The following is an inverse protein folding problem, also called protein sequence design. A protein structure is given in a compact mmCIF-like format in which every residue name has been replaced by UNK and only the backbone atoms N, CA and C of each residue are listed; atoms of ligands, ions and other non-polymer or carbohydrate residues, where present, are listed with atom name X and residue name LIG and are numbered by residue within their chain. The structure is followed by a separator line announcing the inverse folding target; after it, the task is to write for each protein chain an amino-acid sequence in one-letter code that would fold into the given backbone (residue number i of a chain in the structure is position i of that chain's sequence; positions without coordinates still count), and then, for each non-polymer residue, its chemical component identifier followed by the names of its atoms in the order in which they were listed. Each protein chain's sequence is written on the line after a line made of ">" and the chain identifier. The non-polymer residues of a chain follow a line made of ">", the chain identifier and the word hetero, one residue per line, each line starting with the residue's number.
data_IF_178770898750
#
_entry.id   IF_178770898750
#
_cell.length_a   1.000
_cell.length_b   1.000
_cell.length_c   1.000
_cell.angle_alpha   90.00
_cell.angle_beta   90.00
_cell.angle_gamma   90.00
#
_symmetry.space_group_name_H-M   'P 1'
#
loop_
_entity.id
_entity.type
_entity.pdbx_description
1 polymer ?
#
# COMPACT_ATOMS: atom_id res chain seq x y z
N UNK A 1 47.33 -43.91 -48.17
CA UNK A 1 46.49 -42.82 -48.76
C UNK A 1 45.73 -43.47 -50.22
N UNK A 2 44.37 -43.19 -49.82
CA UNK A 2 43.72 -43.67 -51.00
C UNK A 2 41.78 -44.57 -50.67
N UNK A 3 41.36 -44.51 -49.64
CA UNK A 3 40.48 -44.93 -49.47
C UNK A 3 38.97 -44.34 -48.21
N UNK A 4 39.24 -43.16 -48.09
CA UNK A 4 38.53 -42.57 -47.39
C UNK A 4 38.06 -40.75 -47.82
N UNK A 5 38.17 -41.04 -48.70
CA UNK A 5 37.68 -38.94 -49.45
C UNK A 5 36.21 -38.94 -50.50
N UNK A 6 35.73 -40.41 -50.01
CA UNK A 6 34.50 -40.66 -51.37
C UNK A 6 33.15 -40.65 -50.82
N UNK A 7 33.39 -40.44 -49.17
CA UNK A 7 31.98 -40.96 -48.55
C UNK A 7 31.51 -39.74 -48.08
N UNK A 8 32.06 -38.41 -48.10
CA UNK A 8 31.70 -37.11 -47.28
C UNK A 8 31.62 -35.44 -48.15
N UNK A 9 31.68 -36.07 -49.60
CA UNK A 9 31.73 -34.86 -50.50
C UNK A 9 30.34 -34.67 -51.16
N UNK A 10 29.42 -34.05 -50.83
CA UNK A 10 27.84 -33.61 -51.42
C UNK A 10 27.23 -32.65 -50.73
N UNK A 11 27.08 -31.44 -51.51
CA UNK A 11 26.70 -30.25 -50.32
C UNK A 11 25.08 -30.76 -49.90
N UNK A 12 24.98 -30.81 -48.80
CA UNK A 12 23.16 -30.76 -48.69
C UNK A 12 22.55 -29.77 -48.49
N UNK A 13 22.23 -28.96 -49.66
CA UNK A 13 20.99 -27.87 -49.93
C UNK A 13 19.85 -28.45 -49.25
N UNK A 14 19.05 -27.35 -48.01
CA UNK A 14 18.30 -27.65 -46.95
C UNK A 14 17.30 -27.51 -48.26
N UNK A 15 15.90 -28.40 -48.11
CA UNK A 15 15.08 -28.56 -48.73
C UNK A 15 14.13 -27.19 -48.32
N UNK A 16 13.31 -26.46 -49.39
CA UNK A 16 12.91 -25.51 -49.45
C UNK A 16 11.46 -25.57 -48.48
N UNK A 17 11.18 -23.99 -47.92
CA UNK A 17 9.90 -24.70 -46.84
C UNK A 17 8.59 -24.71 -47.53
N UNK A 18 7.76 -25.52 -47.00
CA UNK A 18 6.26 -26.11 -47.73
C UNK A 18 5.78 -24.65 -47.82
N UNK A 19 4.94 -24.88 -48.83
CA UNK A 19 4.30 -23.52 -48.99
C UNK A 19 3.18 -23.41 -48.39
N UNK A 20 3.03 -21.50 -47.97
CA UNK A 20 2.23 -21.53 -47.38
C UNK A 20 0.50 -21.69 -47.13
N UNK A 21 0.14 -22.20 -46.55
CA UNK A 21 -1.42 -22.37 -46.30
C UNK A 21 -2.07 -21.37 -46.53
N UNK A 22 -3.30 -21.31 -47.64
CA UNK A 22 -4.33 -20.23 -47.75
C UNK A 22 -4.58 -19.39 -46.41
N UNK A 23 -4.78 -18.05 -46.39
CA UNK A 23 -5.43 -17.60 -45.53
C UNK A 23 -6.51 -17.73 -45.33
N UNK A 24 -7.72 -18.03 -44.48
CA UNK A 24 -9.05 -18.28 -44.41
C UNK A 24 -9.33 -16.92 -44.80
N UNK A 25 -10.51 -16.90 -45.09
CA UNK A 25 -11.20 -15.96 -46.06
C UNK A 25 -11.72 -14.82 -44.72
N UNK A 26 -11.03 -13.71 -45.08
CA UNK A 26 -11.47 -12.39 -44.19
C UNK A 26 -12.78 -12.74 -43.75
N UNK A 27 -13.11 -12.62 -42.51
CA UNK A 27 -15.07 -12.74 -41.98
C UNK A 27 -14.89 -10.82 -42.36
N UNK A 28 -16.09 -10.63 -42.56
CA UNK A 28 -16.87 -9.68 -43.08
C UNK A 28 -16.28 -8.55 -41.97
N UNK A 29 -16.36 -7.32 -41.78
CA UNK A 29 -15.34 -6.19 -41.23
C UNK A 29 -17.23 -5.77 -40.35
N UNK A 30 -16.86 -6.51 -39.55
CA UNK A 30 -18.44 -5.66 -38.53
C UNK A 30 -17.84 -4.59 -38.36
N UNK A 31 -19.23 -3.90 -39.02
CA UNK A 31 -19.21 -2.36 -38.97
C UNK A 31 -19.24 -2.30 -37.14
N UNK A 32 -18.39 -1.43 -37.68
CA UNK A 32 -18.27 0.15 -36.11
C UNK A 32 -19.50 -0.04 -35.76
N UNK A 33 -19.28 -0.27 -34.16
CA UNK A 33 -20.37 0.04 -33.21
C UNK A 33 -21.52 1.19 -33.41
N UNK A 34 -22.64 1.17 -33.99
CA UNK A 34 -23.45 2.70 -34.37
C UNK A 34 -23.07 3.27 -33.13
N UNK A 35 -22.85 4.41 -32.71
CA UNK A 35 -22.48 5.44 -31.60
C UNK A 35 -24.05 4.89 -30.82
N UNK A 36 -24.48 4.69 -29.89
CA UNK A 36 -25.80 4.52 -29.01
C UNK A 36 -26.10 5.67 -29.06
N UNK A 37 -27.68 6.43 -29.27
CA UNK A 37 -27.75 7.64 -29.03
C UNK A 37 -27.76 8.43 -27.86
N UNK A 38 -27.35 9.29 -27.99
CA UNK A 38 -26.43 10.39 -26.69
C UNK A 38 -27.43 10.18 -25.76
N UNK A 39 -27.22 9.76 -24.43
CA UNK A 39 -28.04 9.76 -23.42
C UNK A 39 -28.17 11.11 -22.75
N UNK A 40 -29.43 11.45 -21.94
CA UNK A 40 -30.25 12.67 -22.15
C UNK A 40 -29.22 13.18 -20.88
N UNK A 41 -28.26 13.75 -20.55
CA UNK A 41 -27.53 14.27 -19.76
C UNK A 41 -29.43 15.73 -19.22
N UNK A 42 -29.69 15.81 -17.90
CA UNK A 42 -30.46 16.24 -17.83
C UNK A 42 -31.90 15.67 -17.20
N UNK A 43 -32.15 14.22 -17.42
CA UNK A 43 -33.72 13.21 -17.83
C UNK A 43 -33.98 14.16 -16.15
N UNK A 44 -35.39 14.73 -15.94
CA UNK A 44 -35.90 14.86 -15.01
C UNK A 44 -36.83 13.52 -14.28
N UNK A 45 -35.74 12.92 -12.85
CA UNK A 45 -35.78 11.11 -12.71
C UNK A 45 -37.28 11.27 -11.88
N UNK A 46 -37.41 12.60 -11.05
CA UNK A 46 -38.91 13.03 -10.50
C UNK A 46 -40.11 12.64 -11.41
N UNK A 47 -39.94 12.79 -12.27
CA UNK A 47 -40.97 13.18 -13.59
C UNK A 47 -41.51 11.47 -14.27
N UNK A 48 -40.17 10.57 -13.93
CA UNK A 48 -40.29 9.30 -14.65
C UNK A 48 -41.29 8.34 -14.01
N UNK A 49 -41.91 7.23 -15.23
CA UNK A 49 -43.10 6.18 -14.43
C UNK A 49 -41.93 4.97 -14.26
N UNK A 50 -42.50 3.86 -13.64
CA UNK A 50 -41.88 2.70 -12.84
C UNK A 50 -40.96 1.72 -14.40
N UNK A 51 -41.90 2.22 -15.41
CA UNK A 51 -40.86 1.40 -16.83
C UNK A 51 -39.35 2.18 -17.24
N UNK A 52 -39.63 3.47 -17.31
CA UNK A 52 -38.16 4.34 -17.61
C UNK A 52 -37.45 4.05 -16.72
N UNK A 53 -37.63 4.22 -15.40
CA UNK A 53 -37.14 4.35 -13.99
C UNK A 53 -36.21 2.77 -14.22
N UNK A 54 -37.11 1.76 -14.48
CA UNK A 54 -36.44 0.58 -14.87
C UNK A 54 -35.34 0.36 -16.01
N UNK A 55 -35.61 0.80 -17.01
CA UNK A 55 -35.03 1.17 -18.11
C UNK A 55 -33.28 1.89 -17.77
N UNK A 56 -33.14 3.16 -16.64
CA UNK A 56 -32.53 3.74 -16.21
C UNK A 56 -31.31 3.02 -15.15
N UNK A 57 -31.87 2.46 -14.39
CA UNK A 57 -31.59 1.30 -13.82
C UNK A 57 -30.46 0.18 -14.34
N UNK A 58 -30.64 0.40 -16.26
CA UNK A 58 -29.46 -0.47 -17.07
C UNK A 58 -28.39 0.83 -17.59
N UNK A 59 -28.47 2.02 -17.36
CA UNK A 59 -27.34 3.17 -17.68
C UNK A 59 -26.11 3.20 -17.46
N UNK A 60 -24.96 3.65 -18.07
CA UNK A 60 -23.54 3.03 -18.05
C UNK A 60 -23.44 4.48 -16.68
N UNK A 61 -23.91 5.14 -16.53
CA UNK A 61 -23.68 6.16 -15.42
C UNK A 61 -23.97 5.43 -13.80
N UNK A 62 -23.30 5.73 -13.05
CA UNK A 62 -23.71 5.13 -11.91
C UNK A 62 -24.65 6.16 -10.85
N UNK A 63 -24.40 7.18 -11.06
CA UNK A 63 -25.42 8.32 -10.87
C UNK A 63 -26.91 8.27 -11.30
N UNK A 64 -27.36 7.89 -12.44
CA UNK A 64 -28.26 7.98 -12.94
C UNK A 64 -28.60 6.46 -12.50
N UNK A 65 -28.27 5.14 -12.24
CA UNK A 65 -28.77 3.99 -12.01
C UNK A 65 -29.48 4.42 -10.10
N UNK A 66 -28.13 4.88 -9.58
CA UNK A 66 -28.84 5.91 -7.76
C UNK A 66 -30.03 6.16 -7.99
N UNK A 67 -30.26 7.25 -8.91
CA UNK A 67 -31.33 8.13 -8.57
C UNK A 67 -32.74 7.46 -8.93
N UNK A 68 -32.71 6.83 -10.10
CA UNK A 68 -33.34 5.91 -10.80
C UNK A 68 -33.78 4.48 -9.62
N UNK A 69 -33.27 4.10 -8.75
CA UNK A 69 -33.58 3.29 -7.76
C UNK A 69 -33.49 4.16 -6.48
N UNK A 70 -33.70 5.36 -5.92
CA UNK A 70 -34.23 5.80 -4.90
C UNK A 70 -35.24 6.39 -5.38
N UNK A 71 -35.71 6.87 -6.49
CA UNK A 71 -36.89 6.94 -7.09
C UNK A 71 -38.08 5.85 -7.11
N UNK A 72 -37.45 4.43 -7.75
CA UNK A 72 -38.33 3.06 -7.55
C UNK A 72 -38.56 2.70 -6.10
N UNK A 73 -37.98 2.84 -5.29
CA UNK A 73 -37.64 2.49 -3.36
C UNK A 73 -38.81 3.83 -3.36
N UNK A 74 -38.76 4.74 -3.22
CA UNK A 74 -40.02 5.93 -3.07
C UNK A 74 -41.65 5.59 -3.58
N UNK A 75 -41.85 5.35 -4.94
CA UNK A 75 -42.59 4.37 -5.34
C UNK A 75 -43.32 3.18 -4.39
N UNK A 76 -42.52 2.19 -4.02
CA UNK A 76 -42.35 1.52 -3.05
C UNK A 76 -43.23 0.03 -3.74
N UNK A 77 -43.68 -0.02 -4.82
CA UNK A 77 -43.89 -0.62 -5.94
C UNK A 77 -43.04 -2.55 -6.06
N UNK A 78 -43.89 -3.60 -5.68
CA UNK A 78 -43.40 -4.61 -5.70
C UNK A 78 -42.64 -5.11 -6.80
N UNK A 79 -43.21 -4.64 -8.00
CA UNK A 79 -42.62 -4.51 -9.19
C UNK A 79 -40.81 -4.55 -9.46
N UNK A 80 -40.78 -3.15 -8.95
CA UNK A 80 -39.15 -2.76 -8.96
C UNK A 80 -38.42 -3.50 -8.35
N UNK A 81 -38.85 -4.57 -7.14
CA UNK A 81 -37.78 -5.84 -6.29
C UNK A 81 -36.71 -6.09 -7.71
N UNK A 82 -36.98 -6.83 -8.87
CA UNK A 82 -36.54 -7.77 -9.32
C UNK A 82 -35.65 -6.79 -10.49
N UNK A 83 -35.97 -5.72 -10.51
CA UNK A 83 -35.18 -5.01 -11.42
C UNK A 83 -34.09 -4.09 -10.50
N UNK A 84 -34.39 -3.55 -9.85
CA UNK A 84 -33.55 -3.52 -8.44
C UNK A 84 -32.25 -4.56 -8.40
N UNK A 85 -32.84 -5.35 -7.82
CA UNK A 85 -31.90 -6.88 -7.23
C UNK A 85 -30.98 -6.81 -8.87
N UNK A 86 -31.47 -7.14 -9.78
CA UNK A 86 -30.56 -7.08 -11.49
C UNK A 86 -29.81 -5.95 -11.28
N UNK A 87 -30.01 -5.19 -10.99
CA UNK A 87 -29.23 -3.88 -11.24
C UNK A 87 -27.65 -3.92 -9.76
N UNK A 88 -28.60 -3.94 -8.98
CA UNK A 88 -27.37 -4.43 -8.09
C UNK A 88 -26.32 -5.78 -8.20
N UNK A 89 -27.30 -6.38 -8.52
CA UNK A 89 -26.39 -7.91 -9.21
C UNK A 89 -24.99 -7.67 -10.20
N UNK A 90 -25.70 -6.97 -11.14
CA UNK A 90 -24.43 -6.46 -12.43
C UNK A 90 -23.85 -5.57 -11.76
N UNK A 91 -24.09 -4.35 -11.28
CA UNK A 91 -23.05 -2.92 -11.11
C UNK A 91 -23.04 -2.84 -9.42
N UNK A 92 -23.35 -3.45 -8.73
CA UNK A 92 -22.92 -3.28 -7.24
C UNK A 92 -22.85 -2.06 -6.48
N UNK A 93 -23.69 -1.20 -6.99
CA UNK A 93 -24.28 0.34 -6.44
C UNK A 93 -24.54 0.69 -5.09
N UNK A 94 -24.28 0.96 -4.27
CA UNK A 94 -24.26 0.94 -2.82
C UNK A 94 -25.64 1.48 -2.51
N UNK A 95 -26.30 2.63 -3.23
CA UNK A 95 -27.45 3.55 -2.98
C UNK A 95 -28.37 2.60 -3.76
N UNK A 96 -28.15 1.47 -4.79
CA UNK A 96 -29.35 0.38 -5.24
C UNK A 96 -29.19 -0.47 -4.39
N UNK A 97 -28.65 -0.94 -3.39
CA UNK A 97 -28.22 -1.95 -2.36
C UNK A 97 -29.47 -1.52 -1.37
N UNK A 98 -28.85 0.53 -0.65
CA UNK A 98 -29.70 0.85 -0.01
C UNK A 98 -31.64 0.83 -0.47
N UNK A 99 -31.52 0.99 -1.70
CA UNK A 99 -32.88 0.94 -1.89
C UNK A 99 -33.74 -0.24 -1.82
N UNK A 100 -32.82 -1.17 -2.29
CA UNK A 100 -33.40 -2.63 -1.95
C UNK A 100 -33.70 -2.80 -0.85
N UNK A 101 -33.25 -2.82 0.54
CA UNK A 101 -33.47 -2.56 1.74
C UNK A 101 -34.58 -2.02 2.38
N UNK A 102 -35.33 -1.09 1.24
CA UNK A 102 -36.46 -0.45 1.84
C UNK A 102 -37.56 -1.79 1.91
N UNK A 103 -37.80 -2.67 0.88
CA UNK A 103 -38.44 -3.48 0.99
C UNK A 103 -38.58 -5.08 2.26
N UNK A 104 -37.46 -4.46 2.90
CA UNK A 104 -37.49 -5.92 3.86
C UNK A 104 -37.92 -7.34 3.81
N UNK A 105 -38.54 -8.19 4.40
CA UNK A 105 -38.93 -9.69 3.81
C UNK A 105 -39.24 -9.40 3.14
N UNK A 106 -39.77 -8.98 1.81
CA UNK A 106 -40.37 -8.89 0.68
C UNK A 106 -39.49 -9.73 -0.36
N UNK A 107 -37.69 -9.24 0.20
CA UNK A 107 -36.50 -9.63 -0.21
C UNK A 107 -36.38 -10.57 -0.36
N UNK A 108 -36.46 -11.59 0.95
CA UNK A 108 -36.34 -13.06 1.61
C UNK A 108 -36.18 -14.01 0.72
N UNK A 109 -37.65 -14.23 -0.25
CA UNK A 109 -38.05 -14.85 -1.03
C UNK A 109 -36.89 -15.22 -2.62
N UNK A 110 -36.81 -13.95 -3.32
CA UNK A 110 -35.78 -13.99 -4.49
C UNK A 110 -34.60 -14.03 -3.95
N UNK A 111 -34.08 -13.18 -2.66
CA UNK A 111 -32.68 -13.66 -2.28
C UNK A 111 -32.09 -15.00 -2.44
N UNK A 112 -32.97 -15.57 -1.51
CA UNK A 112 -32.61 -17.43 -1.08
C UNK A 112 -32.78 -18.14 -2.60
N UNK A 113 -33.24 -17.86 -3.21
CA UNK A 113 -33.43 -18.03 -4.90
C UNK A 113 -31.96 -17.66 -5.50
N UNK A 114 -31.51 -16.92 -5.63
CA UNK A 114 -30.70 -16.45 -6.17
C UNK A 114 -29.27 -17.03 -5.18
N UNK A 115 -29.38 -17.28 -4.02
CA UNK A 115 -28.02 -17.82 -3.18
C UNK A 115 -28.50 -19.43 -3.27
N UNK A 116 -29.76 -19.91 -3.91
CA UNK A 116 -29.39 -21.46 -4.47
C UNK A 116 -29.13 -21.76 -5.57
N UNK A 117 -28.96 -20.79 -6.44
CA UNK A 117 -28.58 -20.72 -7.91
C UNK A 117 -27.23 -21.34 -7.60
N UNK A 118 -26.55 -22.38 -8.23
CA UNK A 118 -25.20 -22.79 -8.11
C UNK A 118 -24.58 -22.36 -9.58
N UNK A 119 -25.11 -21.61 -10.18
CA UNK A 119 -24.48 -21.24 -11.52
C UNK A 119 -24.38 -19.61 -11.15
N UNK A 120 -24.42 -19.36 -10.18
CA UNK A 120 -23.98 -17.63 -9.49
C UNK A 120 -22.65 -17.70 -8.90
N UNK A 121 -21.55 -17.26 -9.72
CA UNK A 121 -20.21 -17.64 -8.56
C UNK A 121 -19.21 -16.29 -8.84
N UNK A 122 -18.56 -16.04 -7.92
CA UNK A 122 -17.64 -15.07 -8.02
C UNK A 122 -18.60 -13.64 -7.33
N UNK A 123 -17.99 -12.31 -8.09
CA UNK A 123 -18.43 -11.37 -7.65
C UNK A 123 -20.34 -11.01 -7.43
N UNK A 124 -20.70 -12.09 -7.98
CA UNK A 124 -22.14 -11.98 -8.33
C UNK A 124 -23.06 -13.11 -7.34
N UNK A 125 -21.85 -13.98 -6.89
CA UNK A 125 -22.00 -14.34 -5.38
C UNK A 125 -22.05 -13.76 -4.05
N UNK A 126 -21.14 -13.04 -4.45
CA UNK A 126 -20.88 -12.05 -3.25
C UNK A 126 -22.07 -11.19 -2.91
N UNK A 127 -22.14 -10.31 -4.14
CA UNK A 127 -23.39 -9.45 -4.16
C UNK A 127 -24.79 -10.04 -3.36
N UNK A 128 -24.79 -11.10 -3.78
CA UNK A 128 -25.93 -12.45 -3.58
C UNK A 128 -26.34 -11.84 -1.65
N UNK A 129 -24.69 -12.04 -0.70
CA UNK A 129 -24.60 -12.05 0.62
C UNK A 129 -24.88 -10.64 0.84
N UNK A 130 -24.75 -9.73 0.34
CA UNK A 130 -24.93 -8.37 0.14
C UNK A 130 -26.69 -7.94 0.75
N UNK A 131 -27.64 -8.46 -0.47
CA UNK A 131 -28.68 -8.32 -0.63
C UNK A 131 -29.56 -9.64 0.54
N UNK A 132 -28.76 -10.87 0.81
CA UNK A 132 -29.48 -11.08 2.13
C UNK A 132 -29.55 -9.98 3.62
N UNK A 133 -28.02 -9.76 3.72
CA UNK A 133 -27.46 -8.96 4.98
C UNK A 133 -28.13 -7.74 4.98
N UNK A 134 -28.96 -7.24 4.17
CA UNK A 134 -30.19 -5.82 3.87
C UNK A 134 -31.66 -6.53 4.41
N UNK A 135 -31.68 -7.78 4.19
CA UNK A 135 -33.32 -8.37 4.74
C UNK A 135 -33.58 -8.09 5.90
N UNK A 136 -32.46 -7.84 6.71
CA UNK A 136 -32.77 -8.56 8.37
C UNK A 136 -33.88 -9.24 8.84
N UNK A 137 -33.80 -10.49 8.48
CA UNK A 137 -34.56 -11.41 8.84
C UNK A 137 -33.69 -12.82 8.95
N UNK A 138 -33.88 -13.70 10.02
CA UNK A 138 -33.08 -14.58 11.03
C UNK A 138 -33.23 -16.04 9.46
N UNK A 139 -34.24 -15.87 8.52
CA UNK A 139 -34.79 -16.92 7.52
C UNK A 139 -33.32 -17.38 6.65
N UNK A 140 -32.48 -16.48 6.57
CA UNK A 140 -31.43 -16.45 5.94
C UNK A 140 -29.93 -16.41 6.42
N UNK A 141 -30.02 -15.93 7.55
CA UNK A 141 -28.60 -16.33 8.05
C UNK A 141 -28.35 -17.59 8.44
N UNK A 142 -28.79 -19.22 8.44
CA UNK A 142 -27.66 -20.47 7.87
C UNK A 142 -27.03 -20.14 6.73
N UNK A 143 -27.68 -19.55 5.39
CA UNK A 143 -27.60 -19.46 4.48
C UNK A 143 -26.00 -18.64 4.06
N UNK A 144 -26.28 -17.63 4.96
CA UNK A 144 -24.89 -16.82 4.52
C UNK A 144 -23.75 -17.19 5.95
N UNK A 145 -24.29 -18.24 7.07
CA UNK A 145 -23.25 -18.72 7.46
C UNK A 145 -22.54 -19.60 6.88
N UNK A 146 -22.75 -20.52 6.14
CA UNK A 146 -22.18 -21.48 5.02
C UNK A 146 -21.20 -20.71 4.02
N UNK A 147 -21.88 -19.43 3.73
CA UNK A 147 -20.74 -18.66 2.92
C UNK A 147 -19.51 -17.78 4.01
N UNK A 148 -19.91 -17.91 4.84
CA UNK A 148 -18.38 -17.55 5.84
C UNK A 148 -17.29 -18.33 5.65
N UNK A 149 -17.41 -19.88 4.62
CA UNK A 149 -16.39 -21.13 4.80
C UNK A 149 -15.94 -20.88 3.08
N UNK A 150 -16.55 -20.18 2.36
CA UNK A 150 -16.52 -19.37 0.98
C UNK A 150 -14.42 -19.60 0.40
N UNK A 151 -14.05 -20.02 -0.43
CA UNK A 151 -12.88 -20.02 -0.57
C UNK A 151 -12.37 -18.98 -1.66
N UNK A 152 -13.49 -18.15 -1.75
CA UNK A 152 -13.99 -17.10 -2.80
C UNK A 152 -13.81 -16.33 -1.91
N UNK A 153 -12.39 -15.05 -1.94
CA UNK A 153 -12.02 -13.93 -0.58
C UNK A 153 -13.50 -13.22 -0.68
N UNK A 154 -14.17 -12.28 -1.56
CA UNK A 154 -15.17 -11.91 -1.78
C UNK A 154 -16.02 -12.26 -1.03
N UNK A 155 -16.47 -13.28 -1.49
CA UNK A 155 -17.79 -14.08 -1.16
C UNK A 155 -17.90 -13.97 0.58
N UNK A 156 -16.99 -14.53 0.94
CA UNK A 156 -16.29 -15.07 2.52
C UNK A 156 -16.44 -13.53 3.05
N UNK A 157 -16.01 -12.32 2.58
CA UNK A 157 -15.82 -11.14 3.41
C UNK A 157 -17.43 -10.29 3.17
N UNK A 158 -17.98 -10.66 2.25
CA UNK A 158 -19.42 -9.96 2.16
C UNK A 158 -20.13 -11.05 3.11
N UNK A 159 -20.21 -12.46 3.15
CA UNK A 159 -20.78 -12.96 4.13
C UNK A 159 -20.54 -12.74 5.22
N UNK A 160 -19.77 -12.49 5.57
CA UNK A 160 -19.51 -11.82 7.16
C UNK A 160 -19.74 -10.34 6.90
N UNK A 161 -19.95 -9.61 6.55
CA UNK A 161 -20.73 -8.50 6.58
C UNK A 161 -22.12 -8.58 6.52
N UNK A 162 -22.40 -9.31 5.55
CA UNK A 162 -24.13 -9.73 5.57
C UNK A 162 -24.67 -10.31 7.14
N UNK A 163 -23.68 -11.45 7.77
CA UNK A 163 -24.03 -12.13 9.33
C UNK A 163 -23.70 -10.85 10.19
N UNK A 164 -23.01 -9.73 10.16
CA UNK A 164 -23.20 -8.53 10.93
C UNK A 164 -24.07 -8.20 11.16
N UNK A 165 -24.87 -7.28 10.14
CA UNK A 165 -25.90 -6.40 9.78
C UNK A 165 -27.16 -7.23 10.11
N UNK A 166 -27.05 -8.47 9.98
CA UNK A 166 -28.62 -9.09 10.40
C UNK A 166 -28.38 -9.56 12.23
N UNK A 167 -26.87 -9.09 12.87
CA UNK A 167 -26.48 -9.07 14.43
C UNK A 167 -26.19 -9.95 14.87
N UNK A 168 -25.50 -11.18 13.65
CA UNK A 168 -24.86 -12.02 14.18
C UNK A 168 -23.55 -11.79 14.48
N UNK A 169 -22.68 -11.80 15.84
CA UNK A 169 -21.31 -11.36 16.04
C UNK A 169 -20.50 -12.02 15.31
N UNK A 170 -20.95 -13.51 15.06
CA UNK A 170 -19.71 -14.49 13.83
C UNK A 170 -18.82 -14.05 13.12
N UNK A 171 -19.91 -12.82 12.27
CA UNK A 171 -19.42 -12.26 10.71
C UNK A 171 -18.33 -11.21 11.73
N UNK A 172 -18.39 -10.56 12.21
CA UNK A 172 -16.99 -9.85 12.97
C UNK A 172 -15.96 -10.19 13.23
N UNK A 173 -16.24 -11.72 14.15
CA UNK A 173 -15.15 -12.88 14.98
C UNK A 173 -14.29 -12.99 13.46
N UNK A 174 -14.72 -13.42 12.76
CA UNK A 174 -14.50 -14.18 11.13
C UNK A 174 -13.06 -12.97 10.85
N UNK A 175 -14.26 -11.57 10.44
CA UNK A 175 -12.95 -10.99 10.03
C UNK A 175 -11.47 -10.16 10.94
N UNK A 176 -12.16 -10.81 12.52
CA UNK A 176 -11.10 -10.33 13.21
C UNK A 176 -9.83 -11.02 13.23
N UNK A 177 -10.52 -12.28 12.73
CA UNK A 177 -9.17 -13.84 12.66
C UNK A 177 -8.75 -13.57 11.29
N UNK A 178 -9.36 -12.82 10.28
CA UNK A 178 -8.87 -12.76 9.49
C UNK A 178 -7.53 -11.39 8.80
N UNK A 179 -7.71 -10.68 10.14
CA UNK A 179 -6.92 -9.47 10.64
C UNK A 179 -5.41 -10.31 11.15
N UNK A 180 -5.57 -11.55 11.64
CA UNK A 180 -4.54 -12.10 12.37
C UNK A 180 -3.48 -12.79 11.83
N UNK A 181 -4.01 -13.12 9.97
CA UNK A 181 -3.78 -14.06 9.09
C UNK A 181 -2.39 -13.42 7.97
N UNK A 182 -1.39 -14.26 8.35
CA UNK A 182 -0.03 -13.61 7.05
C UNK A 182 -0.31 -13.02 5.87
N UNK A 183 -1.49 -13.22 4.88
CA UNK A 183 -2.25 -12.85 3.71
C UNK A 183 -2.63 -11.46 3.69
N UNK A 184 -1.31 -10.16 3.38
CA UNK A 184 -2.19 -9.04 3.23
C UNK A 184 -3.75 -8.57 2.93
N UNK A 185 -3.71 -9.57 1.37
CA UNK A 185 -5.26 -9.53 1.19
C UNK A 185 -6.05 -9.17 2.22
N UNK A 186 -6.34 -10.76 2.56
CA UNK A 186 -7.21 -11.26 3.28
C UNK A 186 -7.12 -9.93 4.24
N UNK A 187 -6.19 -9.40 5.12
CA UNK A 187 -6.15 -8.54 6.31
C UNK A 187 -6.93 -7.18 5.27
N UNK A 188 -6.55 -6.22 4.23
CA UNK A 188 -6.58 -4.82 3.97
C UNK A 188 -8.53 -5.23 3.17
N UNK A 189 -9.03 -6.50 3.21
CA UNK A 189 -10.24 -7.04 2.85
C UNK A 189 -11.35 -6.57 4.14
N UNK A 190 -10.55 -7.24 5.28
CA UNK A 190 -11.07 -7.45 6.52
C UNK A 190 -11.14 -5.89 7.31
N UNK A 191 -10.22 -5.40 6.44
CA UNK A 191 -10.25 -4.22 7.47
C UNK A 191 -11.15 -2.96 6.91
N UNK A 192 -11.31 -3.01 5.58
CA UNK A 192 -12.34 -2.42 4.87
C UNK A 192 -13.60 -3.18 5.36
N UNK A 193 -14.30 -4.17 4.85
CA UNK A 193 -15.10 -4.94 5.80
C UNK A 193 -15.88 -4.46 7.07
N UNK A 194 -14.76 -4.35 8.05
CA UNK A 194 -14.75 -4.25 9.84
C UNK A 194 -15.30 -2.19 10.14
N UNK A 195 -14.90 -1.62 9.02
CA UNK A 195 -15.08 -0.05 8.64
C UNK A 195 -16.29 -0.19 8.18
N UNK A 196 -16.77 -0.69 7.57
CA UNK A 196 -18.22 -0.79 6.58
C UNK A 196 -19.39 -1.08 7.56
N UNK A 197 -18.55 -2.29 8.29
CA UNK A 197 -20.01 -2.46 9.64
C UNK A 197 -20.10 -1.35 10.64
N UNK A 198 -18.73 -0.77 11.07
CA UNK A 198 -19.10 0.33 11.82
C UNK A 198 -19.62 0.29 13.13
N UNK A 199 -20.30 -1.05 13.80
CA UNK A 199 -20.94 -1.28 15.06
C UNK A 199 -19.53 -0.90 16.23
N UNK A 200 -19.85 -0.61 17.33
CA UNK A 200 -19.14 -1.21 18.44
C UNK A 200 -18.15 -1.76 18.46
N UNK A 201 -18.43 -3.22 18.48
CA UNK A 201 -17.66 -4.67 18.44
C UNK A 201 -16.95 -4.59 17.25
N UNK A 202 -17.26 -3.69 15.80
CA UNK A 202 -16.63 -3.26 15.19
C UNK A 202 -15.22 -2.77 15.53
N UNK A 203 -15.50 -1.62 16.02
CA UNK A 203 -14.28 -0.74 16.07
C UNK A 203 -13.42 -1.14 17.38
N UNK A 204 -13.90 -1.82 17.92
CA UNK A 204 -12.98 -2.35 19.45
C UNK A 204 -11.62 -3.56 18.16
N UNK A 205 -12.76 -4.04 17.76
CA UNK A 205 -12.12 -5.26 16.40
C UNK A 205 -10.44 -4.58 15.99
N UNK A 206 -11.29 -3.17 15.72
CA UNK A 206 -9.98 -2.15 14.63
C UNK A 206 -9.50 -2.10 15.44
N UNK A 207 -9.29 -1.50 16.46
CA UNK A 207 -8.43 -0.36 17.99
C UNK A 207 -7.39 -1.44 18.41
N UNK A 208 -8.15 -2.91 18.40
CA UNK A 208 -7.38 -3.92 19.01
C UNK A 208 -5.91 -4.55 17.84
N UNK A 209 -6.39 -4.16 16.66
CA UNK A 209 -5.26 -4.51 15.96
C UNK A 209 -4.21 -3.15 15.50
N UNK A 210 -4.57 -1.86 15.05
CA UNK A 210 -4.32 -0.82 15.59
C UNK A 210 -3.18 -1.07 16.61
N UNK A 211 -3.99 -1.55 17.73
CA UNK A 211 -2.89 -1.67 19.15
C UNK A 211 -1.40 -2.68 19.04
N UNK A 212 -2.38 -4.04 18.38
CA UNK A 212 -1.09 -4.67 17.88
C UNK A 212 0.00 -4.21 17.13
N UNK A 213 -0.44 -3.49 15.91
CA UNK A 213 0.76 -2.80 14.78
C UNK A 213 1.57 -2.45 15.56
N UNK A 214 0.61 -1.09 16.51
CA UNK A 214 1.80 -0.22 17.41
C UNK A 214 2.59 -1.07 18.27
N UNK A 215 2.12 -2.19 18.82
CA UNK A 215 3.19 -2.70 19.54
C UNK A 215 4.32 -3.34 18.90
N UNK A 216 4.20 -3.70 17.95
CA UNK A 216 5.29 -4.21 16.81
C UNK A 216 6.73 -2.87 16.90
N UNK A 217 6.36 -1.59 17.06
CA UNK A 217 7.44 -0.93 17.12
C UNK A 217 8.46 -0.22 18.65
N UNK A 218 8.04 -1.73 19.30
CA UNK A 218 9.08 -2.09 20.10
C UNK A 218 9.98 -3.07 19.66
N UNK A 219 10.04 -3.37 18.53
CA UNK A 219 11.76 -4.07 18.48
C UNK A 219 12.17 -2.87 17.85
N UNK A 220 12.11 -1.71 17.78
CA UNK A 220 13.09 -0.57 18.08
C UNK A 220 13.47 0.11 18.85
N UNK A 221 14.70 0.12 18.90
CA UNK A 221 15.32 0.91 20.43
C UNK A 221 14.75 2.15 21.13
N UNK A 222 14.50 2.29 22.24
CA UNK A 222 13.86 3.76 22.53
C UNK A 222 15.06 4.76 22.29
N UNK A 223 15.97 4.21 21.99
CA UNK A 223 17.08 5.76 21.68
C UNK A 223 17.19 6.20 20.17
N UNK A 224 16.41 5.38 19.70
CA UNK A 224 16.41 5.54 17.66
C UNK A 224 15.10 6.81 17.74
N UNK A 225 15.54 7.88 17.41
CA UNK A 225 14.12 9.00 16.92
C UNK A 225 13.42 8.42 15.44
N UNK A 226 12.45 8.03 15.00
CA UNK A 226 11.89 7.62 14.15
C UNK A 226 10.98 8.86 13.54
N UNK A 227 11.31 9.58 12.81
CA UNK A 227 9.93 10.49 11.69
C UNK A 227 9.29 9.87 10.42
N UNK A 228 8.49 10.36 10.31
CA UNK A 228 7.95 10.01 8.96
C UNK A 228 7.10 10.83 8.44
N UNK A 229 7.73 12.05 8.37
CA UNK A 229 7.19 13.59 7.52
C UNK A 229 5.89 13.09 6.65
N UNK A 230 6.47 12.58 5.76
CA UNK A 230 5.47 12.77 4.62
C UNK A 230 4.02 11.80 4.72
N UNK A 231 3.44 11.66 6.00
CA UNK A 231 2.41 10.67 6.27
C UNK A 231 2.16 11.90 6.73
N UNK A 232 2.15 13.08 7.30
CA UNK A 232 2.10 13.83 8.07
C UNK A 232 1.52 15.18 7.31
N UNK A 233 2.23 15.36 6.03
CA UNK A 233 2.68 16.28 5.29
C UNK A 233 3.18 15.91 3.84
N UNK A 234 2.10 15.11 3.02
CA UNK A 234 2.56 14.79 2.00
C UNK A 234 3.09 15.52 0.73
N UNK A 235 2.94 17.22 0.74
CA UNK A 235 3.72 17.94 0.17
C UNK A 235 4.99 18.19 0.57
N UNK A 236 5.34 18.14 1.54
CA UNK A 236 6.80 18.43 2.33
C UNK A 236 7.67 17.61 1.62
N UNK A 237 8.75 19.27 1.45
CA UNK A 237 10.13 18.90 0.83
C UNK A 237 10.92 17.71 1.82
N UNK A 238 10.88 16.44 1.31
CA UNK A 238 12.11 15.88 2.62
C UNK A 238 13.59 16.62 2.47
N UNK A 239 14.42 16.85 1.15
CA UNK A 239 15.33 17.76 1.48
C UNK A 239 15.60 18.65 2.22
N UNK A 240 14.31 19.46 2.41
CA UNK A 240 14.27 21.05 3.77
C UNK A 240 14.07 20.10 4.80
N UNK A 241 13.46 19.43 5.04
CA UNK A 241 12.96 18.45 6.37
C UNK A 241 14.37 18.11 6.83
N UNK A 242 15.25 16.87 6.19
CA UNK A 242 16.67 16.58 6.50
C UNK A 242 17.53 17.63 7.12
N UNK A 243 17.70 18.79 5.87
CA UNK A 243 18.46 19.95 6.67
C UNK A 243 18.22 20.64 7.51
N UNK A 244 17.15 20.85 7.45
CA UNK A 244 16.51 21.56 9.04
C UNK A 244 16.85 20.70 10.27
N UNK A 245 16.69 19.17 10.15
CA UNK A 245 17.17 18.34 11.12
C UNK A 245 18.68 18.27 11.60
N UNK A 246 19.25 18.44 10.57
CA UNK A 246 20.80 18.79 10.15
C UNK A 246 21.62 19.99 11.09
N UNK A 247 20.93 21.05 10.93
CA UNK A 247 20.96 22.42 11.35
C UNK A 247 20.87 22.40 13.20
N UNK A 248 19.41 21.80 13.92
CA UNK A 248 19.27 21.66 15.26
C UNK A 248 19.80 21.08 15.84
N UNK A 249 20.88 20.03 15.24
CA UNK A 249 21.46 18.88 15.69
C UNK A 249 22.67 19.40 16.42
N UNK A 250 22.97 19.37 17.54
CA UNK A 250 24.13 19.80 18.08
C UNK A 250 25.73 19.43 18.41
N UNK A 251 25.59 18.53 17.11
CA UNK A 251 26.69 17.29 16.60
C UNK A 251 28.04 18.25 15.99
N UNK A 252 29.17 18.07 15.86
CA UNK A 252 29.55 18.40 14.90
C UNK A 252 29.89 17.46 13.68
N UNK A 253 29.96 16.48 13.80
CA UNK A 253 29.71 15.34 12.50
C UNK A 253 28.13 14.85 12.53
N UNK A 254 27.61 15.40 10.95
CA UNK A 254 26.19 14.44 10.78
C UNK A 254 26.56 13.55 9.33
N UNK A 255 26.32 12.30 9.99
CA UNK A 255 26.00 10.82 8.48
C UNK A 255 24.85 10.91 7.74
N UNK A 256 24.64 11.12 6.90
CA UNK A 256 23.38 10.67 6.41
C UNK A 256 23.33 9.86 4.93
N UNK A 257 22.44 8.89 5.34
CA UNK A 257 22.84 7.52 4.83
C UNK A 257 21.07 6.95 4.38
N UNK A 258 21.33 5.77 3.36
CA UNK A 258 19.56 5.64 2.91
C UNK A 258 19.67 5.65 1.98
N UNK A 259 18.06 5.21 1.60
CA UNK A 259 18.41 5.63 -0.51
C UNK A 259 17.83 6.91 -0.64
N UNK A 260 17.26 7.84 0.28
CA UNK A 260 17.13 9.15 0.14
C UNK A 260 19.02 9.85 -0.01
N UNK A 261 19.43 9.76 0.74
CA UNK A 261 20.67 10.00 1.35
C UNK A 261 21.57 10.05 -0.31
N UNK A 262 21.47 9.15 -0.82
CA UNK A 262 21.97 8.38 -1.95
C UNK A 262 21.49 9.50 -3.32
N UNK A 263 20.28 9.57 -3.14
CA UNK A 263 19.37 10.63 -4.39
C UNK A 263 20.18 12.00 -3.98
N UNK A 264 20.13 12.28 -3.06
CA UNK A 264 20.24 14.10 -2.66
C UNK A 264 21.97 13.90 -2.86
N UNK A 265 22.97 12.94 -2.26
CA UNK A 265 24.28 12.73 -3.00
C UNK A 265 24.29 12.89 -4.10
N UNK A 266 23.30 12.02 -5.45
CA UNK A 266 23.48 12.02 -6.28
C UNK A 266 23.06 12.82 -7.69
N UNK A 267 21.93 13.45 -7.25
CA UNK A 267 21.06 14.17 -8.17
C UNK A 267 20.71 15.51 -7.46
N UNK A 268 21.11 16.38 -6.12
CA UNK A 268 20.28 17.06 -5.39
C UNK A 268 21.83 18.20 -4.66
N UNK A 269 22.91 18.11 -4.80
CA UNK A 269 23.82 18.46 -4.41
C UNK A 269 23.86 19.83 -4.54
N UNK A 270 23.25 20.51 -5.12
CA UNK A 270 23.95 21.91 -5.28
C UNK A 270 21.65 22.47 -3.89
N UNK A 271 21.06 22.09 -4.15
CA UNK A 271 20.37 22.14 -3.17
C UNK A 271 20.32 21.95 -2.22
N UNK A 272 21.12 20.41 -1.75
CA UNK A 272 21.85 20.47 0.09
C UNK A 272 22.46 21.50 0.00
N UNK A 273 23.89 21.99 -0.57
CA UNK A 273 24.78 23.03 -0.22
C UNK A 273 24.29 24.02 -0.26
N UNK A 274 23.05 24.58 -0.90
CA UNK A 274 22.17 25.87 -0.65
C UNK A 274 21.80 25.90 0.78
N UNK A 275 20.96 24.48 1.11
CA UNK A 275 20.41 24.92 2.44
C UNK A 275 21.32 24.36 3.44
N UNK A 276 22.49 24.01 3.35
CA UNK A 276 23.66 23.83 4.33
C UNK A 276 24.69 24.49 4.46
N UNK A 277 24.55 25.87 4.10
CA UNK A 277 25.24 26.72 3.70
C UNK A 277 26.24 27.35 4.74
N UNK A 278 27.72 27.44 5.23
CA UNK A 278 28.90 27.28 5.69
C UNK A 278 29.42 26.16 6.55
N UNK A 279 28.86 25.04 6.04
CA UNK A 279 28.80 23.76 6.62
C UNK A 279 29.78 23.16 5.92
N UNK A 280 31.06 22.51 6.05
CA UNK A 280 31.49 21.30 4.96
C UNK A 280 30.89 20.06 4.86
N UNK A 281 30.42 20.11 3.09
CA UNK A 281 30.09 18.67 3.29
C UNK A 281 30.39 18.11 1.93
N UNK A 282 30.66 16.64 2.87
CA UNK A 282 31.34 15.69 1.88
C UNK A 282 30.59 14.56 1.05
N UNK A 283 29.95 13.98 -0.47
CA UNK A 283 29.39 13.55 -0.53
C UNK A 283 29.78 12.31 -0.95
N UNK A 284 29.01 10.95 -1.10
CA UNK A 284 29.31 9.44 -1.64
C UNK A 284 28.09 8.97 -2.71
N UNK A 285 28.74 8.47 -3.83
CA UNK A 285 27.36 8.28 -4.53
C UNK A 285 28.12 6.58 -5.17
N UNK A 286 26.88 5.57 -5.74
CA UNK A 286 27.20 4.42 -6.16
C UNK A 286 28.32 4.19 -7.49
N UNK A 287 28.85 5.14 -8.26
CA UNK A 287 29.32 5.16 -8.68
C UNK A 287 31.21 4.92 -8.51
N UNK A 288 31.14 5.30 -6.82
CA UNK A 288 32.52 5.73 -6.23
C UNK A 288 32.99 4.28 -5.85
N UNK A 289 33.83 3.96 -6.00
CA UNK A 289 34.59 3.15 -5.62
C UNK A 289 34.53 3.14 -4.08
N UNK A 290 34.63 1.99 -3.67
CA UNK A 290 34.38 1.79 -1.96
C UNK A 290 34.95 2.74 -1.17
N UNK A 291 36.60 2.41 -1.09
CA UNK A 291 37.76 3.25 -1.29
C UNK A 291 37.80 4.57 -0.90
N UNK A 292 37.45 4.98 -1.95
CA UNK A 292 36.62 6.30 -2.35
C UNK A 292 35.54 7.15 -1.63
N UNK A 293 34.51 6.21 -1.35
CA UNK A 293 33.12 6.70 0.05
C UNK A 293 34.13 6.42 1.08
N UNK A 294 34.84 5.43 1.55
CA UNK A 294 35.44 5.66 2.53
C UNK A 294 36.44 6.92 3.24
N UNK A 295 36.92 7.52 1.68
CA UNK A 295 37.54 8.77 2.26
C UNK A 295 36.69 9.84 2.42
N UNK A 296 35.72 10.31 1.42
CA UNK A 296 35.15 10.83 1.88
C UNK A 296 34.27 10.99 3.03
N UNK A 297 34.14 9.63 3.93
CA UNK A 297 33.41 9.75 5.17
C UNK A 297 34.91 10.45 5.57
N UNK A 298 36.05 9.45 6.05
CA UNK A 298 37.31 10.15 6.73
C UNK A 298 37.41 11.42 6.70
N UNK A 299 37.37 11.99 5.71
CA UNK A 299 37.28 13.67 5.54
C UNK A 299 36.54 14.59 6.11
N UNK A 300 35.33 14.22 6.24
CA UNK A 300 34.02 14.44 6.86
C UNK A 300 34.20 14.58 8.58
N UNK A 301 34.77 13.10 9.09
CA UNK A 301 34.99 12.93 10.02
C UNK A 301 36.44 14.41 10.63
N UNK A 302 37.12 13.95 10.15
CA UNK A 302 38.41 15.26 10.20
C UNK A 302 37.99 16.57 10.23
N UNK A 303 37.27 16.95 9.55
CA UNK A 303 36.92 18.09 9.30
C UNK A 303 35.91 18.55 10.91
N UNK A 304 34.92 17.75 11.31
CA UNK A 304 34.82 17.89 12.46
C UNK A 304 35.25 17.42 13.73
N UNK A 305 35.93 17.23 13.48
CA UNK A 305 37.51 16.90 14.20
C UNK A 305 38.34 18.44 15.02
N UNK A 306 38.66 19.17 13.37
CA UNK A 306 39.21 20.08 13.44
C UNK A 306 39.26 21.22 14.36
N UNK A 307 37.96 21.82 14.67
CA UNK A 307 37.02 22.51 16.02
C UNK A 307 36.02 22.27 16.63
N UNK A 308 35.78 22.92 17.93
CA UNK A 308 34.21 22.80 18.32
C UNK A 308 33.35 23.42 17.53
N UNK A 309 33.28 24.57 17.06
CA UNK A 309 32.78 25.12 16.35
C UNK A 309 32.10 23.81 14.90
N UNK A 310 33.77 23.66 14.36
CA UNK A 310 33.40 22.63 13.14
C UNK A 310 31.98 22.14 13.17
N UNK A 311 30.94 22.03 11.66
CA UNK A 311 29.92 21.58 11.33
C UNK A 311 30.23 20.88 10.18
N UNK A 312 30.56 19.45 9.83
CA UNK A 312 31.07 18.81 8.91
C UNK A 312 29.55 17.52 8.70
N UNK A 313 29.20 17.34 7.20
CA UNK A 313 28.30 16.57 7.14
C UNK A 313 28.70 15.45 6.17
N UNK A 314 28.20 14.18 6.19
CA UNK A 314 28.12 13.31 5.06
C UNK A 314 27.41 12.96 4.37
N UNK A 315 26.76 13.04 3.24
CA UNK A 315 25.77 12.34 2.59
C UNK A 315 26.10 11.25 1.54
N UNK A 316 25.32 10.05 1.43
CA UNK A 316 25.35 9.18 0.60
C UNK A 316 25.42 7.82 0.68
N UNK A 317 25.98 7.25 0.11
CA UNK A 317 26.66 5.49 0.15
C UNK A 317 27.13 5.09 0.74
N UNK A 318 27.28 4.04 1.82
CA UNK A 318 28.58 3.60 2.36
C UNK A 318 28.34 2.01 2.54
N UNK A 319 29.64 1.79 2.70
CA UNK A 319 29.39 0.31 2.53
C UNK A 319 28.59 -0.40 4.00
N UNK A 320 28.31 -1.24 4.42
CA UNK A 320 27.51 -1.80 5.69
C UNK A 320 28.54 -2.02 6.62
N UNK A 321 27.99 -1.64 7.75
CA UNK A 321 29.62 -2.03 8.49
C UNK A 321 30.03 -3.48 8.84
N UNK A 322 29.44 -4.50 8.33
CA UNK A 322 29.83 -5.66 8.18
C UNK A 322 30.51 -6.26 6.81
N UNK A 323 30.34 -5.44 5.66
CA UNK A 323 30.64 -5.30 4.68
C UNK A 323 32.42 -5.78 4.05
N UNK A 324 32.73 -6.23 3.13
CA UNK A 324 34.35 -6.40 2.78
C UNK A 324 34.57 -5.60 2.04
N UNK A 325 35.60 -4.23 1.97
CA UNK A 325 36.11 -4.01 3.01
C UNK A 325 35.31 -3.93 4.33
N UNK A 326 35.31 -3.98 6.00
CA UNK A 326 34.55 -3.25 6.65
C UNK A 326 34.52 -2.14 7.08
N UNK A 327 33.25 -1.29 7.35
CA UNK A 327 33.30 -0.22 7.61
C UNK A 327 34.68 0.44 8.76
N UNK A 328 35.33 1.52 8.48
CA UNK A 328 36.74 1.73 9.13
C UNK A 328 35.76 2.34 10.34
N UNK A 329 36.77 2.33 11.80
CA UNK A 329 36.33 2.74 12.79
C UNK A 329 36.17 4.19 12.96
N UNK A 330 35.70 4.87 12.16
CA UNK A 330 35.69 6.50 12.39
C UNK A 330 35.06 7.36 13.40
N UNK A 331 34.35 6.55 14.07
CA UNK A 331 34.06 6.83 16.10
C UNK A 331 34.84 6.90 16.50
N UNK A 332 35.68 7.08 16.63
CA UNK A 332 37.09 7.28 17.66
C UNK A 332 37.46 8.16 18.02
N UNK A 333 38.20 8.81 18.94
CA UNK A 333 38.66 9.84 19.82
C UNK A 333 40.28 9.91 19.17
N UNK A 334 40.19 10.74 17.81
CA UNK A 334 41.32 11.23 17.57
C UNK A 334 42.60 11.37 18.72
N UNK A 335 43.73 10.33 18.70
CA UNK A 335 44.89 10.68 19.63
C UNK A 335 45.46 11.52 19.49
N UNK A 336 45.80 12.47 18.06
CA UNK A 336 46.70 13.34 17.78
C UNK A 336 45.70 14.72 17.93
N UNK A 337 44.25 14.78 18.18
CA UNK A 337 43.71 16.13 18.32
C UNK A 337 43.20 16.30 19.52
N UNK A 338 43.60 16.88 20.21
CA UNK A 338 43.53 17.24 21.35
C UNK A 338 41.89 17.82 21.84
N UNK A 339 40.62 17.78 20.78
CA UNK A 339 39.38 18.35 20.70
C UNK A 339 38.39 16.69 20.44
N UNK A 340 37.42 16.32 21.24
CA UNK A 340 36.57 15.48 21.08
C UNK A 340 35.45 16.01 20.04
N UNK A 341 34.82 15.44 19.21
CA UNK A 341 33.69 15.80 18.61
C UNK A 341 32.66 14.54 18.92
N UNK A 342 31.17 15.12 18.66
CA UNK A 342 29.98 14.16 18.56
C UNK A 342 29.28 14.14 17.09
N UNK A 343 28.73 12.59 16.92
CA UNK A 343 28.26 12.39 15.77
C UNK A 343 27.07 12.40 15.57
N UNK A 344 25.98 12.21 14.45
CA UNK A 344 24.67 11.80 14.52
C UNK A 344 24.77 11.46 13.45
N UNK A 345 24.11 9.86 13.51
CA UNK A 345 23.99 9.72 12.09
C UNK A 345 21.84 9.65 11.67
N UNK A 346 22.41 9.89 10.33
CA UNK A 346 20.13 9.78 10.53
C UNK A 346 20.57 9.03 8.76
N UNK A 347 19.65 8.26 9.14
CA UNK A 347 19.02 7.24 7.77
C UNK A 347 17.78 7.41 7.28
N UNK A 348 18.07 7.87 6.22
CA UNK A 348 16.61 8.29 5.42
C UNK A 348 15.95 7.28 3.99
N UNK A 349 14.79 7.21 4.46
CA UNK A 349 14.42 5.81 3.22
C UNK A 349 15.00 4.88 3.93
N UNK A 350 14.98 4.09 4.89
CA UNK A 350 15.85 2.49 4.95
C UNK A 350 15.17 1.74 4.34
N UNK A 351 15.54 0.59 3.39
CA UNK A 351 14.73 -0.07 2.65
C UNK A 351 14.44 -1.71 3.56
N UNK A 352 15.69 -1.77 4.72
CA UNK A 352 15.69 -3.40 5.42
C UNK A 352 16.15 -2.96 6.42
N UNK A 353 15.43 -3.06 7.95
CA UNK A 353 15.59 -3.12 8.80
C UNK A 353 16.86 -3.76 9.89
N UNK A 354 17.18 -4.72 8.79
CA UNK A 354 18.65 -5.39 8.94
C UNK A 354 19.43 -4.59 8.94
N UNK A 355 19.67 -3.99 7.91
CA UNK A 355 20.93 -2.80 7.92
C UNK A 355 20.90 -1.66 8.41
N UNK A 356 19.57 -1.35 9.35
CA UNK A 356 19.39 -0.66 10.53
C UNK A 356 19.74 -1.36 11.39
N UNK A 357 19.35 -2.43 11.88
CA UNK A 357 20.37 -2.92 12.92
C UNK A 357 21.83 -3.31 12.94
N UNK A 358 22.71 -3.04 11.91
CA UNK A 358 24.18 -3.77 11.79
C UNK A 358 24.48 -2.12 12.23
N UNK A 359 23.74 -1.24 11.92
CA UNK A 359 24.34 0.39 11.80
C UNK A 359 24.27 0.44 13.75
N UNK A 360 22.82 -0.16 14.28
CA UNK A 360 23.05 0.15 15.63
C UNK A 360 23.85 -0.47 16.30
N UNK A 361 24.91 -1.87 16.02
CA UNK A 361 25.49 -2.87 16.71
C UNK A 361 26.91 -2.29 16.54
N UNK A 362 26.95 -1.53 15.35
CA UNK A 362 28.08 -0.85 15.04
C UNK A 362 28.31 0.30 15.78
N UNK A 363 27.22 1.33 16.11
CA UNK A 363 27.43 2.27 17.33
C UNK A 363 27.54 1.75 18.76
N UNK A 364 26.85 0.98 18.60
CA UNK A 364 27.10 0.36 20.51
C UNK A 364 28.70 -0.45 20.43
N UNK A 365 28.74 -0.60 19.63
CA UNK A 365 30.28 -1.53 19.88
C UNK A 365 31.57 -0.63 19.55
N UNK A 366 31.34 0.07 18.71
CA UNK A 366 32.55 0.67 18.63
C UNK A 366 32.74 2.61 18.63
N UNK A 367 31.38 3.17 19.10
CA UNK A 367 31.85 4.33 19.71
C UNK A 367 32.31 4.75 20.22
N UNK A 368 33.65 5.44 20.53
CA UNK A 368 34.15 6.07 21.08
C UNK A 368 33.87 7.43 21.51
N UNK A 369 32.71 8.45 20.79
CA UNK A 369 32.67 9.88 21.48
C UNK A 369 30.82 9.92 21.44
N UNK A 370 30.41 10.38 21.89
CA UNK A 370 28.79 10.51 22.04
C UNK A 370 28.46 10.84 20.48
N UNK A 371 27.28 9.49 19.83
CA UNK A 371 26.64 9.28 18.71
C UNK A 371 25.79 9.30 19.36
N UNK A 372 24.20 9.58 18.31
CA UNK A 372 22.67 9.71 18.24
C UNK A 372 22.25 9.55 17.04
N UNK A 373 21.37 8.40 16.95
CA UNK A 373 20.80 7.60 15.74
C UNK A 373 19.41 7.97 15.41
N UNK A 374 19.33 8.14 13.95
CA UNK A 374 18.29 8.93 13.94
C UNK A 374 17.39 8.32 12.60
N UNK A 375 16.14 8.07 12.77
CA UNK A 375 15.51 7.56 11.21
C UNK A 375 14.54 8.45 10.63
N UNK A 376 14.67 8.81 9.43
CA UNK A 376 13.68 9.81 8.69
C UNK A 376 13.21 9.10 7.51
N UNK A 377 11.43 8.37 7.40
CA UNK A 377 10.65 7.32 6.57
C UNK A 377 10.45 8.53 5.38
N UNK A 378 10.84 8.14 4.43
CA UNK A 378 9.75 8.44 3.00
C UNK A 378 8.38 7.91 3.13
N UNK A 379 8.16 7.36 3.54
CA UNK A 379 6.63 6.99 4.38
C UNK A 379 5.76 8.12 3.57
N UNK A 380 4.61 7.66 2.57
CA UNK A 380 3.27 8.61 2.46
C UNK A 380 2.33 7.51 1.61
N UNK A 381 1.50 8.39 1.20
CA UNK A 381 0.07 7.77 0.81
C UNK A 381 0.35 6.62 -0.52
N UNK A 382 -0.51 5.90 -0.05
CA UNK A 382 -0.61 4.43 -1.09
C UNK A 382 -0.19 5.21 -2.61
N UNK A 383 0.73 4.22 -3.63
CA UNK A 383 1.11 4.94 -4.65
C UNK A 383 2.14 6.12 -5.13
N UNK A 384 2.24 6.92 -3.74
CA UNK A 384 3.41 7.42 -3.62
C UNK A 384 4.61 7.17 -3.10
N UNK A 385 4.48 6.15 -2.26
CA UNK A 385 5.59 5.12 -1.50
C UNK A 385 5.18 3.73 -1.31
N UNK A 386 6.41 2.86 -0.74
CA UNK A 386 6.31 1.67 -1.04
C UNK A 386 5.22 0.83 0.17
N UNK A 387 4.74 1.81 0.96
CA UNK A 387 3.71 2.01 1.87
C UNK A 387 2.44 1.30 1.44
N UNK A 388 2.12 0.31 1.77
CA UNK A 388 0.47 -0.71 1.67
C UNK A 388 -0.70 0.11 2.36
N UNK A 389 -2.22 -0.01 1.18
CA UNK A 389 -3.23 0.40 1.81
C UNK A 389 -3.57 -0.02 3.39
N UNK A 390 -3.26 -1.35 4.03
CA UNK A 390 -3.56 -1.44 4.91
C UNK A 390 -2.76 -0.75 6.04
N UNK A 391 -1.40 -0.85 6.31
CA UNK A 391 -0.44 0.15 6.87
C UNK A 391 -0.90 1.94 6.71
N UNK A 392 -1.32 2.25 5.36
CA UNK A 392 -2.07 3.36 5.16
C UNK A 392 -3.65 3.93 6.15
N UNK A 393 -4.07 2.46 6.08
CA UNK A 393 -5.72 2.52 6.87
C UNK A 393 -5.39 2.41 8.50
N UNK A 394 -3.83 1.77 9.09
CA UNK A 394 -3.92 1.31 10.31
C UNK A 394 -3.25 2.79 10.73
N UNK A 395 -2.52 3.90 10.00
CA UNK A 395 -2.50 5.20 10.01
C UNK A 395 -3.61 6.14 10.05
N UNK A 396 -4.17 6.05 9.20
CA UNK A 396 -5.68 6.92 9.35
C UNK A 396 -6.65 6.70 10.71
N UNK A 397 -6.27 5.38 11.04
CA UNK A 397 -7.09 5.05 12.73
C UNK A 397 -5.74 5.56 13.70
N UNK A 398 -4.94 5.64 13.27
CA UNK A 398 -4.02 5.98 14.93
C UNK A 398 -4.04 6.77 14.92
N UNK A 399 -4.30 7.41 16.30
CA UNK A 399 -4.43 8.87 17.18
C UNK A 399 -3.55 10.18 16.77
N UNK A 400 -3.48 11.23 16.88
CA UNK A 400 -2.47 12.04 16.31
C UNK A 400 -1.37 12.01 17.30
N UNK A 401 -1.26 11.54 18.90
CA UNK A 401 -0.66 11.71 19.76
C UNK A 401 0.21 10.16 19.55
N UNK A 402 0.08 9.27 18.94
CA UNK A 402 0.40 8.14 18.56
C UNK A 402 1.21 8.07 17.38
N UNK A 403 1.43 8.84 16.32
CA UNK A 403 1.48 8.50 15.29
C UNK A 403 3.32 8.84 15.02
N UNK A 404 4.12 8.78 16.44
CA UNK A 404 5.18 8.19 16.30
C UNK A 404 5.13 6.46 16.40
N UNK A 405 4.54 6.22 17.56
CA UNK A 405 5.02 4.74 17.69
C UNK A 405 4.28 4.26 15.96
N UNK A 406 3.38 4.63 15.64
CA UNK A 406 3.20 4.00 14.01
C UNK A 406 4.73 4.39 13.22
N UNK A 407 5.27 5.19 13.23
CA UNK A 407 6.13 5.42 12.68
C UNK A 407 7.48 4.55 13.07
N UNK A 408 7.72 4.19 14.15
CA UNK A 408 8.29 2.91 14.75
C UNK A 408 8.01 1.42 14.57
N UNK A 409 6.38 1.30 14.53
CA UNK A 409 6.00 0.06 13.85
C UNK A 409 6.31 0.05 12.57
N UNK A 410 5.81 1.08 11.74
CA UNK A 410 6.68 0.68 9.99
C UNK A 410 7.70 0.38 9.84
N UNK A 411 8.89 0.95 10.75
CA UNK A 411 10.24 0.63 10.82
C UNK A 411 10.52 -1.09 10.78
N UNK A 412 9.59 -1.17 12.11
CA UNK A 412 9.89 -2.63 12.52
C UNK A 412 9.70 -3.63 11.27
N UNK A 413 8.79 -3.42 10.36
CA UNK A 413 7.63 -3.95 9.28
C UNK A 413 8.69 -3.83 7.82
N UNK A 414 9.77 -3.19 7.51
CA UNK A 414 10.48 -2.82 6.19
C UNK A 414 11.88 -4.06 6.73
#
# INVERSE_FOLDING_TARGET
>A
MGFLKKLFGGDKKAPPPPPARPRPPRLPERGEPQAAPAEPEGADVDAMDARQLTRLLNARDPGQREAAAARLASLGERSALRPLMNAYLNYGDALVLKALATYGDALVPPARREASDIGIIGTRRARVMDILGVTASDEVVSVVRDATDDLDLEIHTRACVALARLGDVWGIDRLADDLRLTDPQRRTMALEALREIGTDRAKVVLDEHVRRYLAEGGAVPASIDVHAPLLENPDRNLIAYVTEHIKRAPHSLTVVIGSMAIQMASNKRDVVKEHLAGWDIHFSIPTMAPEEQIAALLASRDSAAADADARAVFFGMLPAPHDNPPLPHFLTRPADIGKTYTAKIISVDPHEYMLLQDWLHYIQDKSEVPTDFEVILAASRPGKSAMSAEEYDIYQMTPEERRNDFARAYLAHL
#
